data_IF_191129892560
#
_entry.id   IF_191129892560
#
_cell.length_a   1.000
_cell.length_b   1.000
_cell.length_c   1.000
_cell.angle_alpha   90.00
_cell.angle_beta   90.00
_cell.angle_gamma   90.00
#
_symmetry.space_group_name_H-M   'P 1'
#
loop_
_entity.id
_entity.type
_entity.pdbx_description
1 polymer ?
#
# COMPACT_ATOMS: atom_id res chain seq x y z
N UNK A 1 -5.74 29.08 15.82
CA UNK A 1 -5.57 27.99 16.52
C UNK A 1 -3.63 27.57 16.14
N UNK A 2 -3.13 27.41 17.75
CA UNK A 2 -1.90 26.87 17.86
C UNK A 2 -1.42 25.81 16.66
N UNK A 3 -0.60 25.81 16.21
CA UNK A 3 0.05 25.14 15.18
C UNK A 3 0.28 23.67 16.13
N UNK A 4 -0.12 22.64 15.79
CA UNK A 4 0.03 21.39 16.66
C UNK A 4 1.57 21.18 16.39
N UNK A 5 2.42 21.03 17.57
CA UNK A 5 3.77 20.57 17.11
C UNK A 5 3.97 19.26 16.14
N UNK A 6 4.81 19.26 15.34
CA UNK A 6 4.89 18.28 14.36
C UNK A 6 5.04 17.08 15.07
N UNK A 7 4.53 15.84 14.73
CA UNK A 7 5.06 14.39 15.47
C UNK A 7 6.14 13.94 15.28
N UNK A 8 7.10 13.57 16.17
CA UNK A 8 8.45 12.63 16.11
C UNK A 8 7.96 12.01 14.98
N UNK A 9 8.50 11.87 13.38
CA UNK A 9 7.91 10.37 12.61
C UNK A 9 9.44 9.84 12.60
N UNK A 10 9.55 8.60 12.78
CA UNK A 10 10.45 8.31 13.00
C UNK A 10 10.54 7.31 11.25
N UNK A 11 10.72 8.25 10.29
CA UNK A 11 10.90 7.66 8.99
C UNK A 11 12.49 7.86 8.04
N UNK A 12 12.19 6.95 7.07
CA UNK A 12 13.61 6.58 6.32
C UNK A 12 12.97 6.66 5.57
N UNK A 13 14.29 7.59 4.61
CA UNK A 13 14.25 7.52 3.48
C UNK A 13 14.81 6.84 3.06
N UNK A 14 15.02 5.68 1.59
CA UNK A 14 15.51 4.82 1.20
C UNK A 14 15.71 5.40 -0.59
N UNK A 15 16.57 4.79 -0.89
CA UNK A 15 16.64 4.81 -2.10
C UNK A 15 16.04 3.62 -3.12
N UNK A 16 15.38 4.10 -3.73
CA UNK A 16 13.96 3.50 -4.38
C UNK A 16 14.59 1.96 -5.08
N UNK A 17 16.02 2.48 -6.21
CA UNK A 17 16.59 1.43 -6.68
C UNK A 17 17.57 0.24 -5.91
N UNK A 18 17.90 0.71 -4.86
CA UNK A 18 18.25 0.10 -3.95
C UNK A 18 17.22 -1.02 -3.40
N UNK A 19 16.46 -0.25 -2.90
CA UNK A 19 15.16 -1.05 -2.17
C UNK A 19 14.75 -2.36 -3.48
N UNK A 20 14.79 -2.05 -4.96
CA UNK A 20 14.34 -3.09 -5.85
C UNK A 20 15.54 -4.34 -6.33
N UNK A 21 16.44 -4.06 -5.75
CA UNK A 21 17.48 -5.10 -5.82
C UNK A 21 17.71 -5.24 -4.62
N UNK A 22 17.73 -5.21 -3.53
CA UNK A 22 17.81 -5.55 -2.15
C UNK A 22 16.43 -6.76 -2.44
N UNK A 23 15.06 -6.35 -2.64
CA UNK A 23 14.10 -7.05 -2.61
C UNK A 23 14.46 -8.21 -3.78
N UNK A 24 15.43 -8.18 -5.20
CA UNK A 24 15.41 -9.12 -6.04
C UNK A 24 16.80 -9.96 -5.23
N UNK A 25 17.38 -9.81 -4.67
CA UNK A 25 18.91 -10.19 -3.69
C UNK A 25 17.68 -11.25 -2.71
N UNK A 26 16.67 -10.61 -2.34
CA UNK A 26 15.85 -12.11 -0.82
C UNK A 26 15.10 -12.48 -1.46
N UNK A 27 14.61 -12.41 -2.77
CA UNK A 27 14.47 -13.63 -3.72
C UNK A 27 15.12 -14.63 -4.08
N UNK A 28 16.38 -13.97 -4.66
CA UNK A 28 17.18 -15.24 -4.95
C UNK A 28 17.92 -16.14 -4.12
N UNK A 29 18.13 -15.72 -2.66
CA UNK A 29 18.38 -16.24 -1.64
C UNK A 29 17.53 -17.25 -1.17
N UNK A 30 16.26 -16.91 -0.81
CA UNK A 30 15.23 -17.95 -0.80
C UNK A 30 14.65 -19.03 -1.92
N UNK A 31 15.76 -18.76 -3.33
CA UNK A 31 15.56 -19.87 -3.87
C UNK A 31 13.71 -19.82 -4.69
N UNK A 32 13.49 -18.42 -4.55
CA UNK A 32 11.89 -18.08 -4.94
C UNK A 32 11.85 -18.13 -6.58
N UNK A 33 11.07 -18.86 -7.25
CA UNK A 33 10.56 -18.88 -8.89
C UNK A 33 9.83 -17.51 -9.04
N UNK A 34 10.26 -16.41 -9.03
CA UNK A 34 10.21 -15.39 -9.83
C UNK A 34 10.08 -15.15 -11.08
N UNK A 35 8.81 -14.89 -11.55
CA UNK A 35 8.04 -14.42 -12.87
C UNK A 35 7.67 -12.69 -12.62
N UNK A 36 8.68 -11.99 -13.78
CA UNK A 36 8.71 -10.88 -13.50
C UNK A 36 7.53 -9.94 -15.18
N UNK A 37 7.73 -11.10 -15.68
CA UNK A 37 7.07 -10.87 -17.27
C UNK A 37 5.87 -11.91 -17.58
N UNK A 38 4.98 -11.95 -16.52
CA UNK A 38 3.87 -12.89 -16.47
C UNK A 38 2.62 -11.93 -15.80
N UNK A 39 1.87 -11.51 -17.04
CA UNK A 39 0.66 -11.09 -16.10
C UNK A 39 -0.39 -12.04 -15.91
N UNK A 40 -1.00 -11.53 -15.18
CA UNK A 40 -2.80 -12.53 -14.37
C UNK A 40 -3.58 -12.18 -15.52
N UNK A 41 -4.14 -13.20 -15.48
CA UNK A 41 -5.45 -13.52 -16.70
C UNK A 41 -7.06 -13.63 -16.56
N UNK A 42 -6.55 -14.75 -15.58
CA UNK A 42 -7.82 -15.23 -14.71
C UNK A 42 -7.03 -16.28 -13.84
N UNK A 43 -8.18 -16.75 -12.81
CA UNK A 43 -7.94 -17.85 -11.88
C UNK A 43 -8.66 -19.54 -11.99
N UNK A 44 -8.14 -20.18 -11.34
CA UNK A 44 -8.35 -21.32 -11.79
C UNK A 44 -9.05 -22.06 -10.40
N UNK A 45 -10.38 -22.06 -10.47
CA UNK A 45 -10.87 -22.36 -9.21
C UNK A 45 -11.97 -23.93 -10.05
N UNK A 46 -11.86 -24.71 -8.73
CA UNK A 46 -11.92 -25.96 -8.32
C UNK A 46 -13.16 -26.52 -8.01
N UNK A 47 -14.20 -27.30 -7.59
CA UNK A 47 -15.06 -27.59 -5.92
C UNK A 47 -14.93 -25.75 -5.45
N UNK A 48 -14.76 -25.10 -5.48
CA UNK A 48 -14.85 -23.73 -4.58
C UNK A 48 -13.26 -23.57 -4.34
N UNK A 49 -12.45 -24.18 -4.13
CA UNK A 49 -11.21 -23.65 -4.17
C UNK A 49 -10.10 -23.33 -5.20
N UNK A 50 -9.45 -22.35 -4.88
CA UNK A 50 -8.42 -22.05 -5.91
C UNK A 50 -7.17 -23.14 -6.28
N UNK A 51 -6.88 -23.02 -7.54
CA UNK A 51 -5.91 -24.15 -7.67
C UNK A 51 -4.44 -23.44 -8.64
N UNK A 52 -4.82 -22.35 -9.12
CA UNK A 52 -3.93 -21.71 -9.38
C UNK A 52 -4.56 -20.08 -10.45
N UNK A 53 -3.37 -19.89 -11.06
CA UNK A 53 -3.49 -18.24 -12.13
C UNK A 53 -3.11 -18.66 -13.27
N UNK A 54 -4.01 -18.18 -14.79
CA UNK A 54 -3.07 -18.26 -15.76
C UNK A 54 -3.04 -17.12 -16.01
N UNK A 55 -1.60 -16.99 -16.47
CA UNK A 55 -0.70 -15.93 -16.62
C UNK A 55 -1.08 -15.81 -18.71
N UNK A 56 -0.76 -14.35 -18.59
CA UNK A 56 -0.87 -14.01 -20.30
C UNK A 56 0.92 -13.70 -20.48
N UNK A 57 2.06 -14.27 -21.18
CA UNK A 57 3.03 -13.89 -21.50
C UNK A 57 3.44 -14.10 -23.27
N UNK A 58 4.89 -13.47 -23.49
CA UNK A 58 4.76 -13.62 -24.89
C UNK A 58 5.32 -15.10 -25.04
N UNK A 59 5.26 -16.07 -24.57
CA UNK A 59 5.61 -17.29 -24.98
C UNK A 59 4.45 -18.32 -24.69
N UNK A 60 3.20 -17.40 -24.74
CA UNK A 60 1.59 -18.08 -24.93
C UNK A 60 0.95 -17.64 -23.33
N UNK A 61 -0.25 -18.14 -23.21
CA UNK A 61 -0.82 -18.15 -21.98
C UNK A 61 -0.48 -19.21 -21.22
N UNK A 62 -0.34 -19.74 -19.93
CA UNK A 62 0.43 -20.23 -19.28
C UNK A 62 -0.31 -20.59 -18.26
N UNK A 63 -1.04 -21.74 -17.24
CA UNK A 63 -0.96 -22.35 -16.30
C UNK A 63 -0.29 -22.14 -15.07
N UNK A 64 -0.20 -21.41 -13.68
CA UNK A 64 0.94 -22.07 -12.77
C UNK A 64 -0.62 -22.40 -11.68
N UNK A 65 -0.04 -23.23 -11.38
CA UNK A 65 -1.08 -24.29 -10.26
C UNK A 65 -0.48 -24.24 -9.14
N UNK A 66 -0.72 -24.03 -7.97
CA UNK A 66 -0.56 -24.15 -6.69
C UNK A 66 -1.64 -24.74 -5.55
N UNK A 67 -1.17 -25.02 -4.59
CA UNK A 67 -1.98 -25.62 -3.20
C UNK A 67 -2.82 -24.05 -2.67
N UNK A 68 -2.09 -23.30 -2.73
CA UNK A 68 -2.48 -22.05 -2.14
C UNK A 68 -2.42 -21.03 -2.66
N UNK A 69 -2.98 -19.86 -2.74
CA UNK A 69 -2.69 -18.48 -3.59
C UNK A 69 -3.00 -17.41 -2.46
N UNK A 70 -2.08 -16.93 -2.73
CA UNK A 70 -1.62 -15.12 -1.90
C UNK A 70 -2.21 -14.05 -3.21
N UNK A 71 -3.27 -13.33 -3.10
CA UNK A 71 -3.62 -12.43 -3.86
C UNK A 71 -2.84 -11.12 -3.00
N UNK A 72 -1.72 -10.52 -3.84
CA UNK A 72 -1.01 -9.12 -3.40
C UNK A 72 -1.04 -8.07 -4.56
N UNK A 73 -2.17 -8.47 -5.26
CA UNK A 73 -2.76 -7.88 -7.07
C UNK A 73 -2.70 -6.45 -5.96
N UNK A 74 -2.98 -5.77 -5.22
CA UNK A 74 -3.54 -4.85 -4.55
C UNK A 74 -4.86 -4.46 -5.44
N UNK A 75 -5.67 -4.73 -5.93
CA UNK A 75 -6.51 -4.35 -7.08
C UNK A 75 -7.68 -5.51 -6.87
N UNK A 76 -7.60 -6.75 -6.04
CA UNK A 76 -8.53 -7.76 -6.06
C UNK A 76 -8.71 -8.99 -7.19
N UNK A 77 -7.31 -8.59 -8.23
CA UNK A 77 -7.02 -9.06 -9.43
C UNK A 77 -7.65 -10.75 -9.37
N UNK A 78 -7.21 -11.46 -8.49
CA UNK A 78 -6.96 -12.68 -8.49
C UNK A 78 -8.18 -13.22 -7.30
N UNK A 79 -8.76 -12.88 -6.51
CA UNK A 79 -9.79 -12.81 -5.42
C UNK A 79 -10.84 -12.79 -6.17
N UNK A 80 -11.26 -11.71 -6.81
CA UNK A 80 -12.29 -11.04 -7.57
C UNK A 80 -12.90 -12.16 -9.15
N UNK A 81 -11.78 -12.31 -9.48
CA UNK A 81 -11.73 -13.25 -10.84
C UNK A 81 -12.08 -15.13 -10.05
N UNK A 82 -11.55 -15.10 -8.86
CA UNK A 82 -11.71 -16.81 -8.51
C UNK A 82 -13.18 -16.57 -7.44
N UNK A 83 -13.41 -15.27 -8.24
CA UNK A 83 -15.24 -15.55 -6.92
C UNK A 83 -15.67 -14.92 -6.08
N UNK A 84 -14.45 -14.54 -5.13
CA UNK A 84 -15.04 -13.82 -4.27
C UNK A 84 -15.93 -12.38 -4.12
N UNK A 85 -16.41 -12.46 -2.68
CA UNK A 85 -17.06 -10.93 -3.11
C UNK A 85 -16.33 -9.55 -2.60
N UNK A 86 -16.79 -8.78 -2.89
CA UNK A 86 -16.14 -6.93 -2.64
C UNK A 86 -16.91 -6.14 -2.72
N UNK A 87 -16.47 -5.09 -2.38
CA UNK A 87 -16.93 -4.01 -2.37
C UNK A 87 -15.77 -2.70 -3.18
N UNK A 88 -16.45 -1.86 -4.17
CA UNK A 88 -15.74 -1.63 -4.97
C UNK A 88 -15.32 0.18 -4.64
N UNK A 89 -14.79 0.97 -4.32
CA UNK A 89 -14.52 2.17 -4.23
C UNK A 89 -13.38 2.99 -5.06
N UNK A 90 -13.22 4.73 -5.13
CA UNK A 90 -13.07 5.10 -5.76
C UNK A 90 -11.90 5.78 -4.82
N UNK A 91 -10.98 6.74 -4.80
CA UNK A 91 -10.38 7.77 -4.21
C UNK A 91 -9.60 8.96 -5.10
N UNK A 92 -8.16 8.61 -5.62
CA UNK A 92 -6.96 9.91 -5.98
C UNK A 92 -6.59 8.39 -6.76
N UNK A 93 -5.90 8.60 -7.99
CA UNK A 93 -4.84 8.48 -8.47
C UNK A 93 -3.95 9.48 -8.73
N UNK A 94 -2.68 9.02 -8.63
CA UNK A 94 -1.46 10.03 -8.43
C UNK A 94 -0.20 8.88 -9.38
N UNK A 95 0.39 10.35 -10.59
CA UNK A 95 1.55 9.99 -10.84
C UNK A 95 2.59 10.63 -10.62
N UNK A 96 3.71 9.72 -9.29
CA UNK A 96 4.49 10.72 -8.32
C UNK A 96 6.15 10.75 -9.96
N UNK A 97 6.46 11.56 -9.44
CA UNK A 97 7.58 12.33 -10.09
C UNK A 97 8.96 12.66 -9.12
N UNK A 98 10.08 13.04 -10.22
CA UNK A 98 11.35 12.98 -9.44
C UNK A 98 11.80 14.10 -9.91
N UNK A 99 12.23 15.18 -8.95
CA UNK A 99 13.40 16.53 -9.66
C UNK A 99 14.48 16.35 -9.09
N UNK A 100 15.69 16.56 -10.60
CA UNK A 100 17.66 16.70 -10.00
C UNK A 100 17.37 18.13 -9.61
N UNK A 101 18.84 18.18 -9.22
CA UNK A 101 19.49 19.73 -9.08
C UNK A 101 18.86 20.77 -8.40
N UNK A 102 17.91 20.04 -6.83
CA UNK A 102 17.20 21.15 -6.58
C UNK A 102 18.19 21.28 -4.73
N UNK A 103 18.63 22.95 -4.49
CA UNK A 103 19.09 23.03 -3.23
C UNK A 103 18.03 22.48 -2.30
N UNK A 104 17.67 21.89 -1.83
CA UNK A 104 17.03 21.51 -0.49
C UNK A 104 17.27 22.45 0.62
N UNK A 105 18.18 22.86 1.01
CA UNK A 105 18.71 23.67 2.27
C UNK A 105 18.33 24.62 1.84
N UNK A 106 18.69 25.57 0.64
CA UNK A 106 17.75 26.60 0.20
C UNK A 106 16.20 26.81 0.47
N UNK A 107 15.60 25.84 -0.52
CA UNK A 107 14.28 25.79 -0.30
C UNK A 107 13.84 25.35 1.31
N UNK A 108 14.72 24.64 2.14
CA UNK A 108 14.05 24.77 3.47
C UNK A 108 14.42 26.09 4.46
N UNK A 109 15.49 26.45 3.77
CA UNK A 109 15.79 28.02 4.36
C UNK A 109 14.44 28.93 4.52
N UNK A 110 14.31 29.22 3.06
CA UNK A 110 12.87 29.91 2.17
C UNK A 110 12.14 29.70 3.19
N UNK A 111 11.41 28.31 3.49
CA UNK A 111 10.48 27.77 4.31
C UNK A 111 10.08 28.49 5.18
N UNK A 112 11.31 28.34 5.97
CA UNK A 112 11.30 28.87 7.88
C UNK A 112 11.41 30.47 7.94
N UNK A 113 12.69 30.86 7.13
CA UNK A 113 12.85 32.31 7.22
C UNK A 113 11.86 33.27 6.84
N UNK A 114 11.36 32.57 5.29
CA UNK A 114 9.74 33.26 4.77
C UNK A 114 8.61 33.14 4.74
N UNK A 115 8.57 32.71 5.61
CA UNK A 115 6.82 31.45 5.85
C UNK A 115 5.94 32.31 5.13
N UNK A 116 5.57 33.41 5.28
CA UNK A 116 4.86 33.52 4.07
C UNK A 116 4.75 34.15 2.87
N UNK A 117 5.67 34.15 2.56
CA UNK A 117 6.08 34.19 1.16
C UNK A 117 6.05 33.03 0.66
N UNK A 118 7.19 31.99 1.25
CA UNK A 118 6.84 30.17 1.13
C UNK A 118 5.43 29.37 1.01
N UNK A 119 4.57 30.12 1.80
CA UNK A 119 2.70 30.18 1.77
C UNK A 119 2.14 30.53 0.31
N UNK A 120 2.77 30.92 -0.21
CA UNK A 120 1.76 31.90 -1.33
C UNK A 120 2.01 31.06 -2.33
N UNK A 121 3.61 30.87 -2.33
CA UNK A 121 4.21 29.78 -3.67
C UNK A 121 3.75 28.71 -3.54
N UNK A 122 3.76 27.75 -2.50
CA UNK A 122 3.12 26.61 -2.19
C UNK A 122 2.10 26.13 -2.39
N UNK A 123 0.82 27.14 -2.37
CA UNK A 123 -0.47 26.96 -2.71
C UNK A 123 -0.72 27.44 -3.79
N UNK A 124 0.16 27.97 -4.55
CA UNK A 124 -0.36 28.01 -6.18
C UNK A 124 0.63 26.79 -6.46
N UNK A 125 1.85 26.37 -5.76
CA UNK A 125 1.89 24.83 -6.25
C UNK A 125 1.38 23.69 -6.22
N UNK A 126 0.23 23.96 -5.03
CA UNK A 126 -0.48 22.84 -4.87
C UNK A 126 -1.68 22.91 -5.52
N UNK A 127 -2.41 24.08 -6.19
CA UNK A 127 -3.00 24.67 -6.93
C UNK A 127 -2.96 23.77 -8.11
N UNK A 128 -1.51 23.81 -8.93
CA UNK A 128 -1.82 22.97 -10.30
C UNK A 128 -1.57 21.96 -10.03
N UNK A 129 -1.42 21.17 -9.08
CA UNK A 129 -1.53 19.81 -8.51
C UNK A 129 -2.45 18.98 -8.37
N UNK A 130 -3.58 19.76 -8.20
CA UNK A 130 -4.99 19.49 -7.73
C UNK A 130 -4.83 18.88 -6.23
N UNK A 131 -3.94 19.39 -5.37
CA UNK A 131 -3.53 18.96 -3.71
C UNK A 131 -2.30 18.14 -3.79
N UNK A 132 -1.94 18.42 -2.36
CA UNK A 132 -1.20 17.27 -1.54
C UNK A 132 -0.93 17.11 -0.12
N UNK A 133 -0.76 16.55 0.31
CA UNK A 133 -0.68 15.91 1.62
C UNK A 133 0.16 17.06 2.69
N UNK A 134 0.67 17.08 3.41
CA UNK A 134 1.35 18.18 4.26
C UNK A 134 2.37 18.72 3.32
N UNK A 135 3.40 17.65 2.62
CA UNK A 135 4.17 18.28 1.70
C UNK A 135 4.17 17.44 0.22
N UNK A 136 4.22 18.58 -1.20
CA UNK A 136 4.18 17.88 -1.87
C UNK A 136 5.73 17.16 -2.76
N UNK A 137 6.69 17.91 -2.12
CA UNK A 137 7.82 16.82 -2.19
C UNK A 137 8.34 17.06 -0.57
N UNK A 138 9.68 15.60 -1.29
CA UNK A 138 10.24 15.14 0.04
C UNK A 138 11.46 14.74 -0.22
N UNK A 139 12.65 15.27 0.53
CA UNK A 139 14.11 14.67 0.65
C UNK A 139 13.93 13.43 0.43
N UNK A 140 14.92 12.67 -0.75
CA UNK A 140 15.61 11.53 -0.78
C UNK A 140 17.08 11.71 -0.19
N UNK A 141 17.97 10.36 0.07
CA UNK A 141 18.67 9.85 0.16
C UNK A 141 19.85 10.49 -0.67
N UNK A 142 19.82 10.67 -2.08
CA UNK A 142 20.26 11.27 -3.11
C UNK A 142 20.30 12.96 -2.92
N UNK A 143 21.32 13.49 -2.73
CA UNK A 143 21.62 15.27 -2.24
C UNK A 143 21.17 15.76 -4.08
N UNK A 144 20.24 16.80 -3.24
CA UNK A 144 19.86 17.37 -4.70
C UNK A 144 18.47 16.65 -5.68
N UNK A 145 18.08 15.62 -5.05
CA UNK A 145 16.96 14.67 -5.67
C UNK A 145 15.45 14.43 -4.34
N UNK A 146 15.01 15.01 -4.93
CA UNK A 146 13.56 15.30 -4.46
C UNK A 146 12.59 14.22 -4.95
N UNK A 147 11.94 13.76 -4.16
CA UNK A 147 10.61 13.33 -4.65
C UNK A 147 9.45 13.42 -4.38
N UNK A 148 8.42 13.92 -5.39
CA UNK A 148 7.15 14.93 -5.36
C UNK A 148 6.00 14.14 -5.21
N UNK A 149 5.19 13.63 -4.74
CA UNK A 149 4.25 12.57 -4.09
C UNK A 149 2.39 13.09 -4.43
N UNK A 150 2.59 13.58 -5.90
CA UNK A 150 1.77 14.40 -6.48
C UNK A 150 1.31 14.11 -8.29
N UNK A 151 0.79 14.80 -9.16
CA UNK A 151 -0.93 15.38 -8.48
C UNK A 151 -2.06 14.24 -7.69
N UNK A 152 -2.45 15.25 -7.34
CA UNK A 152 -3.68 14.51 -6.15
C UNK A 152 -5.26 14.53 -7.39
N UNK A 153 -5.31 13.25 -8.20
CA UNK A 153 -6.88 13.18 -9.16
C UNK A 153 -7.51 12.61 -8.99
N UNK A 154 -8.72 12.78 -8.28
CA UNK A 154 -9.67 12.29 -7.83
C UNK A 154 -10.66 12.21 -9.34
N UNK A 155 -11.95 11.22 -9.00
CA UNK A 155 -12.58 10.78 -10.06
C UNK A 155 -13.03 10.22 -11.18
N UNK A 156 -11.02 9.57 -10.90
CA UNK A 156 -11.23 8.21 -11.87
C UNK A 156 -11.02 6.95 -11.37
N UNK A 157 -11.73 6.33 -12.14
CA UNK A 157 -11.55 4.39 -11.51
C UNK A 157 -10.56 3.64 -11.96
N UNK A 158 -9.87 3.57 -10.44
CA UNK A 158 -8.32 2.67 -10.71
C UNK A 158 -8.76 1.34 -11.43
N UNK A 159 -9.92 1.10 -11.85
CA UNK A 159 -10.22 -0.26 -12.92
C UNK A 159 -9.92 -0.03 -14.35
N UNK A 160 -10.49 1.29 -14.76
CA UNK A 160 -10.73 1.61 -15.86
C UNK A 160 -9.63 1.93 -16.93
N UNK A 161 -9.43 1.61 -18.18
CA UNK A 161 -8.39 1.83 -18.88
C UNK A 161 -8.49 3.09 -19.37
N UNK A 162 -9.56 3.49 -19.87
CA UNK A 162 -10.16 4.89 -20.25
C UNK A 162 -9.96 5.73 -19.35
N UNK A 163 -9.86 5.61 -17.98
CA UNK A 163 -9.62 6.86 -16.69
C UNK A 163 -8.32 6.50 -16.60
N UNK A 164 -7.65 5.74 -16.19
CA UNK A 164 -5.90 5.59 -15.92
C UNK A 164 -5.40 6.62 -17.78
N UNK A 165 -5.85 5.98 -18.69
CA UNK A 165 -5.70 6.66 -19.58
C UNK A 165 -5.53 8.06 -19.85
N UNK A 166 -6.94 8.54 -19.37
CA UNK A 166 -6.81 9.99 -19.49
C UNK A 166 -5.91 10.66 -17.82
N UNK A 167 -5.59 10.00 -16.87
CA UNK A 167 -5.16 10.25 -15.85
C UNK A 167 -3.98 10.62 -15.94
N UNK A 168 -2.99 9.43 -16.95
CA UNK A 168 -2.00 9.76 -17.35
C UNK A 168 -1.38 11.06 -18.29
N UNK A 169 -2.23 11.02 -19.07
CA UNK A 169 -2.47 12.51 -19.44
C UNK A 169 -2.23 14.16 -18.42
N UNK A 170 -3.37 13.89 -17.65
CA UNK A 170 -3.34 14.91 -16.56
C UNK A 170 -2.38 15.23 -16.01
N UNK A 171 -2.27 14.25 -15.25
CA UNK A 171 -0.99 13.99 -14.73
C UNK A 171 0.17 14.24 -15.17
N UNK A 172 0.33 13.95 -16.88
CA UNK A 172 1.99 14.43 -17.38
C UNK A 172 2.08 16.02 -17.43
N UNK A 173 0.60 16.81 -17.43
CA UNK A 173 0.00 18.22 -18.15
C UNK A 173 0.41 18.54 -16.76
N UNK A 174 0.11 18.75 -15.55
CA UNK A 174 0.09 19.04 -14.47
C UNK A 174 1.72 19.03 -13.35
N UNK A 175 2.69 17.82 -13.58
CA UNK A 175 3.29 17.42 -13.32
C UNK A 175 4.56 18.65 -14.12
N UNK A 176 4.39 18.90 -15.20
CA UNK A 176 5.09 19.94 -15.99
C UNK A 176 4.63 21.42 -15.75
N UNK A 177 3.86 22.01 -15.74
CA UNK A 177 3.22 23.17 -14.91
C UNK A 177 3.91 23.42 -13.43
N UNK A 178 3.84 22.48 -12.76
CA UNK A 178 4.64 22.59 -11.61
C UNK A 178 6.14 22.72 -11.60
N UNK A 179 6.53 22.56 -12.51
CA UNK A 179 7.51 22.21 -12.57
C UNK A 179 8.42 23.60 -13.23
N UNK A 180 7.72 23.60 -14.49
CA UNK A 180 7.89 25.16 -14.69
C UNK A 180 7.70 26.64 -13.40
N UNK A 181 6.69 26.58 -13.07
CA UNK A 181 6.49 27.21 -11.63
C UNK A 181 7.29 27.13 -10.82
N UNK A 182 7.98 25.91 -10.13
CA UNK A 182 8.50 26.03 -9.26
C UNK A 182 10.33 26.64 -9.38
N UNK A 183 10.35 26.50 -10.79
CA UNK A 183 11.82 26.78 -11.40
C UNK A 183 11.60 28.48 -11.00
N UNK A 184 10.59 28.77 -11.54
CA UNK A 184 10.57 30.23 -11.76
C UNK A 184 10.24 31.05 -10.32
N UNK A 185 9.61 30.34 -9.47
CA UNK A 185 9.23 30.79 -7.88
C UNK A 185 9.31 30.53 -7.19
N UNK A 186 10.35 29.24 -6.72
CA UNK A 186 10.72 27.99 -5.57
C UNK A 186 12.14 28.55 -5.41
N UNK A 187 12.49 29.61 -4.15
CA UNK A 187 13.80 29.19 -4.01
C UNK A 187 14.54 28.11 -3.90
N UNK A 188 15.62 27.58 -4.50
CA UNK A 188 16.08 26.35 -4.53
C UNK A 188 15.95 25.55 -5.87
N UNK A 189 14.97 25.81 -6.31
CA UNK A 189 13.91 25.13 -7.16
C UNK A 189 14.95 25.51 -9.01
N UNK A 190 15.69 26.41 -8.93
CA UNK A 190 16.16 27.69 -10.11
C UNK A 190 16.58 26.60 -11.09
N UNK A 191 17.39 25.59 -10.70
CA UNK A 191 18.36 24.74 -11.25
C UNK A 191 17.95 23.29 -11.44
N UNK A 192 16.32 22.89 -11.19
CA UNK A 192 15.73 21.86 -11.11
C UNK A 192 15.28 21.41 -12.35
N UNK A 193 15.68 19.76 -12.44
CA UNK A 193 15.45 19.21 -13.42
C UNK A 193 14.75 17.90 -13.46
N UNK A 194 13.81 17.82 -14.77
CA UNK A 194 13.15 16.89 -14.76
C UNK A 194 13.46 15.23 -14.48
N UNK A 195 13.85 14.51 -13.70
CA UNK A 195 14.46 13.65 -13.29
C UNK A 195 13.51 12.22 -13.97
N UNK A 196 12.32 11.92 -13.61
CA UNK A 196 11.15 11.21 -14.44
C UNK A 196 10.31 11.12 -13.58
N UNK A 197 8.86 10.80 -14.22
CA UNK A 197 8.23 10.46 -13.30
C UNK A 197 7.99 8.63 -13.50
N UNK A 198 7.23 8.49 -12.67
CA UNK A 198 6.74 6.53 -12.39
C UNK A 198 5.93 6.04 -13.78
N UNK A 199 6.34 4.91 -13.52
CA UNK A 199 6.33 4.50 -14.96
C UNK A 199 4.87 3.65 -14.84
N UNK A 200 3.97 3.87 -13.73
CA UNK A 200 2.59 3.47 -13.98
C UNK A 200 2.04 4.66 -13.00
N UNK A 201 0.43 4.82 -13.48
CA UNK A 201 -0.73 5.56 -12.19
C UNK A 201 -0.46 4.66 -10.85
N UNK A 202 -0.43 5.52 -9.98
CA UNK A 202 -0.51 4.73 -8.73
C UNK A 202 -1.93 4.76 -8.24
N UNK A 203 -2.42 3.83 -7.72
CA UNK A 203 -3.73 4.13 -7.71
C UNK A 203 -4.30 3.68 -6.12
N UNK A 204 -5.09 4.23 -5.67
CA UNK A 204 -5.43 4.05 -3.89
C UNK A 204 -6.24 3.06 -3.52
N UNK A 205 -7.42 2.68 -4.39
CA UNK A 205 -8.41 2.69 -3.53
C UNK A 205 -9.35 1.65 -5.06
N UNK A 206 -9.39 0.60 -5.48
CA UNK A 206 -10.23 -0.06 -6.30
C UNK A 206 -11.58 -0.89 -5.64
N UNK A 207 -11.23 -2.55 -5.43
CA UNK A 207 -11.80 -3.50 -4.86
C UNK A 207 -11.17 -3.52 -3.90
N UNK A 208 -12.21 -3.80 -2.65
CA UNK A 208 -12.07 -4.79 -1.57
C UNK A 208 -12.85 -5.71 -0.98
N UNK A 209 -11.76 -6.93 -0.67
CA UNK A 209 -12.59 -8.03 -0.12
C UNK A 209 -13.83 -7.59 0.59
N UNK A 210 -14.69 -8.57 0.70
CA UNK A 210 -16.11 -8.72 1.62
C UNK A 210 -15.10 -10.14 2.26
N UNK A 211 -14.36 -9.94 3.29
CA UNK A 211 -13.78 -11.19 3.87
C UNK A 211 -14.65 -11.87 5.22
N UNK A 212 -14.59 -12.35 5.86
CA UNK A 212 -15.09 -12.96 7.43
C UNK A 212 -14.88 -12.72 8.13
N UNK A 213 -14.07 -10.98 7.99
CA UNK A 213 -14.74 -9.85 9.01
C UNK A 213 -14.39 -8.60 8.16
N UNK A 214 -15.30 -7.57 8.38
CA UNK A 214 -14.86 -6.38 7.78
C UNK A 214 -14.37 -4.99 8.43
N UNK A 215 -12.73 -4.97 8.38
CA UNK A 215 -12.69 -4.14 9.24
C UNK A 215 -13.11 -2.48 8.73
N UNK A 216 -14.14 -1.95 10.23
CA UNK A 216 -14.56 -0.92 10.01
C UNK A 216 -14.22 0.36 10.29
N UNK A 217 -14.30 1.62 10.51
CA UNK A 217 -13.41 2.82 10.59
C UNK A 217 -13.13 2.87 11.87
N UNK A 218 -14.54 2.33 13.16
CA UNK A 218 -14.58 2.43 14.33
C UNK A 218 -13.77 1.55 14.71
N UNK A 219 -13.20 0.46 14.27
CA UNK A 219 -11.67 -0.47 14.47
C UNK A 219 -10.60 0.44 14.69
N UNK A 220 -10.94 0.65 13.02
CA UNK A 220 -9.46 1.61 13.16
C UNK A 220 -8.96 2.75 14.36
N UNK A 221 -9.77 3.97 14.50
CA UNK A 221 -10.26 4.68 15.15
C UNK A 221 -10.02 4.69 16.69
N UNK A 222 -10.94 3.42 17.48
CA UNK A 222 -10.96 3.57 18.53
C UNK A 222 -9.79 2.03 19.05
N UNK A 223 -8.98 1.98 18.16
CA UNK A 223 -7.46 0.56 17.74
C UNK A 223 -8.28 -0.36 18.67
N UNK A 224 -9.65 -0.88 18.22
CA UNK A 224 -10.35 -2.54 18.72
C UNK A 224 -9.29 -3.69 18.30
N UNK A 225 -8.84 -4.16 19.65
CA UNK A 225 -8.10 -5.31 19.56
C UNK A 225 -8.84 -6.12 19.07
N UNK A 226 -8.22 -7.21 18.49
CA UNK A 226 -8.69 -8.60 17.84
C UNK A 226 -7.82 -9.99 18.67
N UNK A 227 -7.90 -11.68 19.06
CA UNK A 227 -7.45 -12.02 19.74
C UNK A 227 -6.28 -13.10 18.36
N UNK A 228 -7.65 -12.66 17.05
CA UNK A 228 -6.58 -13.35 16.09
C UNK A 228 -5.89 -12.24 14.91
N UNK A 229 -5.23 -11.28 16.23
CA UNK A 229 -4.69 -10.09 14.63
C UNK A 229 -3.06 -10.72 14.97
N UNK A 230 -3.02 -10.36 13.21
CA UNK A 230 -2.09 -10.97 12.46
C UNK A 230 -1.06 -10.15 12.32
N UNK A 231 -1.87 -8.67 11.77
CA UNK A 231 -1.14 -7.46 11.33
C UNK A 231 -1.41 -5.91 12.17
N UNK A 232 0.06 -5.17 12.63
CA UNK A 232 -0.36 -3.80 13.69
C UNK A 232 -0.06 -2.64 12.08
N UNK A 233 -0.65 -1.89 12.31
CA UNK A 233 -0.40 -0.67 12.22
C UNK A 233 0.15 0.21 12.61
N UNK A 234 0.16 1.79 12.35
CA UNK A 234 0.38 2.26 13.34
C UNK A 234 0.17 2.49 15.29
N UNK A 235 -1.15 2.22 15.23
CA UNK A 235 -1.91 1.99 16.46
C UNK A 235 -3.13 1.16 16.25
N UNK A 236 -3.18 0.53 15.55
CA UNK A 236 -4.41 -0.43 15.03
C UNK A 236 -3.78 -2.02 14.49
N UNK A 237 -5.44 -2.90 14.69
CA UNK A 237 -5.29 -3.91 14.17
C UNK A 237 -5.79 -4.33 13.19
N UNK A 238 -5.22 -5.50 12.46
CA UNK A 238 -6.19 -5.99 11.55
C UNK A 238 -5.92 -7.64 11.87
N UNK A 239 -7.40 -8.09 12.19
CA UNK A 239 -7.40 -9.29 12.56
C UNK A 239 -7.46 -10.59 10.87
N UNK A 240 -6.74 -11.90 11.27
CA UNK A 240 -6.32 -12.72 10.43
C UNK A 240 -7.36 -13.06 9.74
N UNK A 241 -8.92 -13.05 10.34
CA UNK A 241 -10.26 -13.46 9.33
C UNK A 241 -10.63 -12.16 8.38
N UNK A 242 -9.78 -10.67 8.61
CA UNK A 242 -10.05 -9.95 7.61
C UNK A 242 -9.01 -10.19 5.94
N UNK A 243 -8.54 -11.03 6.04
CA UNK A 243 -7.58 -11.66 4.63
C UNK A 243 -8.47 -12.56 4.48
N UNK A 244 -9.27 -12.95 4.99
CA UNK A 244 -9.84 -14.59 4.30
C UNK A 244 -11.22 -13.58 3.36
N UNK A 245 -11.00 -14.51 2.41
CA UNK A 245 -13.01 -14.62 1.73
C UNK A 245 -13.69 -15.82 2.33
N UNK A 246 -14.28 -15.34 2.21
CA UNK A 246 -16.22 -16.48 2.81
C UNK A 246 -16.12 -17.31 1.47
N UNK A 247 -15.92 -17.18 0.20
CA UNK A 247 -16.92 -18.26 -0.89
C UNK A 247 -15.75 -18.92 -1.06
N UNK A 248 -14.33 -19.06 -1.41
CA UNK A 248 -13.25 -19.55 -1.94
C UNK A 248 -12.24 -20.02 -1.34
N UNK A 249 -12.04 -21.10 -0.89
CA UNK A 249 -10.91 -21.95 -0.37
C UNK A 249 -9.47 -21.59 -0.74
N UNK A 250 -8.28 -21.77 0.05
CA UNK A 250 -6.76 -21.79 -0.38
C UNK A 250 -6.97 -20.39 -0.78
N UNK A 251 -7.32 -19.73 -0.34
CA UNK A 251 -6.97 -18.40 -0.94
C UNK A 251 -7.27 -17.21 0.07
N UNK A 252 -5.86 -16.11 0.11
CA UNK A 252 -6.12 -15.56 1.09
C UNK A 252 -5.33 -14.23 0.51
N UNK A 253 -5.67 -12.70 0.68
CA UNK A 253 -5.32 -11.72 0.63
C UNK A 253 -4.31 -10.66 1.52
N UNK A 254 -3.24 -10.46 0.93
CA UNK A 254 -2.57 -9.31 1.77
C UNK A 254 -2.06 -7.85 0.56
N UNK A 255 -2.55 -6.73 1.62
CA UNK A 255 -2.23 -5.46 0.44
C UNK A 255 -3.08 -4.55 0.63
N UNK A 256 -3.49 -3.14 0.14
CA UNK A 256 -4.06 -2.17 0.28
C UNK A 256 -5.86 -2.81 -0.08
N UNK A 257 -5.89 -3.70 -0.28
CA UNK A 257 -7.31 -4.62 -1.13
C UNK A 257 -8.05 -5.22 -0.17
N UNK A 258 -7.02 -5.82 0.97
CA UNK A 258 -7.72 -6.35 2.10
C UNK A 258 -9.50 -5.87 2.86
N UNK A 259 -9.60 -6.92 3.54
CA UNK A 259 -11.20 -6.84 4.00
C UNK A 259 -11.36 -5.52 4.93
N UNK A 260 -11.99 -4.79 4.50
CA UNK A 260 -12.19 -3.07 5.38
C UNK A 260 -13.38 -2.45 4.68
N UNK A 261 -13.98 -1.43 5.51
CA UNK A 261 -14.54 -0.09 4.73
C UNK A 261 -13.74 0.62 4.39
N UNK A 262 -14.54 1.48 3.22
CA UNK A 262 -13.86 2.12 2.30
C UNK A 262 -12.99 3.52 3.21
N UNK A 263 -13.44 3.97 4.42
CA UNK A 263 -12.47 5.10 5.17
C UNK A 263 -11.58 3.98 6.30
N UNK A 264 -11.84 2.79 6.82
CA UNK A 264 -11.02 2.21 7.41
C UNK A 264 -9.89 1.85 6.34
N UNK A 265 -9.88 1.65 5.50
CA UNK A 265 -8.70 1.32 4.53
C UNK A 265 -8.12 2.59 4.00
N UNK A 266 -9.01 3.73 3.85
CA UNK A 266 -7.96 4.84 3.47
C UNK A 266 -7.30 5.33 4.39
N UNK A 267 -7.28 4.70 5.65
CA UNK A 267 -6.18 5.28 7.13
C UNK A 267 -5.22 4.16 7.48
N UNK A 268 -5.91 3.07 6.96
CA UNK A 268 -4.74 1.63 7.38
C UNK A 268 -4.01 0.96 6.07
N UNK A 269 -3.76 1.43 5.15
CA UNK A 269 -3.38 1.00 3.41
C UNK A 269 -1.94 1.04 3.45
N UNK A 270 -1.23 1.70 4.36
CA UNK A 270 0.51 2.21 4.38
C UNK A 270 1.03 1.46 4.15
N UNK A 271 2.11 1.51 3.37
CA UNK A 271 3.25 0.37 3.13
C UNK A 271 3.44 -0.82 4.35
N UNK A 272 3.34 -0.25 5.25
CA UNK A 272 4.42 -1.43 6.61
C UNK A 272 3.13 -2.08 6.60
N UNK A 273 2.17 -1.64 7.18
CA UNK A 273 0.69 -2.86 7.32
C UNK A 273 0.75 -3.62 6.34
N UNK A 274 1.01 -3.03 4.99
CA UNK A 274 0.60 -4.09 4.07
C UNK A 274 1.80 -5.22 3.97
N UNK A 275 3.05 -5.05 4.33
CA UNK A 275 3.96 -6.07 4.28
C UNK A 275 3.62 -6.42 5.70
N UNK A 276 3.19 -6.19 6.52
CA UNK A 276 3.25 -7.51 7.73
C UNK A 276 1.69 -8.43 7.38
N UNK A 277 1.12 -7.57 6.54
CA UNK A 277 0.35 -8.78 5.87
C UNK A 277 0.64 -9.42 5.22
N UNK A 278 1.42 -9.16 4.12
CA UNK A 278 1.90 -10.26 3.20
C UNK A 278 2.83 -11.39 4.13
N UNK A 279 3.58 -10.73 5.01
CA UNK A 279 4.53 -11.74 6.21
C UNK A 279 3.06 -12.64 6.82
N UNK A 280 2.35 -11.95 7.48
CA UNK A 280 0.59 -12.82 8.15
C UNK A 280 0.39 -14.20 7.01
N UNK A 281 0.01 -13.37 5.47
CA UNK A 281 -0.17 -14.37 4.84
C UNK A 281 0.61 -15.25 3.80
N UNK A 282 1.99 -15.41 4.03
CA UNK A 282 3.12 -16.55 4.15
C UNK A 282 3.19 -17.49 5.29
N UNK A 283 3.18 -16.98 6.06
CA UNK A 283 3.20 -17.79 7.48
C UNK A 283 2.15 -18.69 7.70
N UNK A 284 1.15 -18.24 7.65
CA UNK A 284 -0.31 -18.80 7.34
C UNK A 284 -0.83 -19.94 5.89
N UNK A 285 -0.20 -19.75 4.90
CA UNK A 285 -0.07 -20.46 4.13
C UNK A 285 1.12 -21.93 3.97
N UNK A 286 2.80 -21.40 4.80
CA UNK A 286 3.38 -22.69 5.34
C UNK A 286 2.76 -23.62 6.42
N UNK A 287 1.94 -22.69 7.09
CA UNK A 287 1.37 -23.93 8.38
C UNK A 287 -0.35 -24.93 7.55
N UNK A 288 -0.63 -23.95 6.58
CA UNK A 288 -2.05 -24.90 6.27
C UNK A 288 -1.25 -25.92 5.77
N UNK A 289 -0.74 -25.51 4.76
CA UNK A 289 0.54 -26.79 4.19
C UNK A 289 1.14 -27.84 5.18
N UNK A 290 1.54 -27.35 5.76
CA UNK A 290 2.60 -28.33 6.63
C UNK A 290 1.18 -29.34 7.77
N UNK A 291 0.12 -28.53 8.19
CA UNK A 291 -0.69 -29.34 9.07
C UNK A 291 -1.53 -29.80 8.21
N UNK A 292 -1.66 -29.82 6.32
CA UNK A 292 -2.40 -30.11 6.07
C UNK A 292 -4.20 -29.96 5.96
N UNK A 293 -4.14 -28.46 6.53
CA UNK A 293 -5.30 -27.92 6.83
C UNK A 293 -6.34 -26.52 5.76
N UNK A 294 -7.41 -26.49 6.09
CA UNK A 294 -7.57 -25.17 5.18
C UNK A 294 -6.93 -23.71 5.24
N UNK A 295 -6.76 -22.99 4.67
CA UNK A 295 -6.29 -21.89 5.18
C UNK A 295 -7.21 -20.75 6.40
N UNK A 296 -8.44 -20.82 6.06
CA UNK A 296 -9.22 -20.74 7.64
C UNK A 296 -8.98 -21.45 8.71
N UNK A 297 -8.68 -22.62 8.78
CA UNK A 297 -8.14 -23.29 10.05
C UNK A 297 -7.04 -23.03 10.71
N UNK A 298 -6.78 -22.47 10.35
CA UNK A 298 -4.96 -22.01 10.68
C UNK A 298 -4.95 -21.02 12.17
N UNK A 299 -4.67 -21.43 13.12
CA UNK A 299 -4.55 -21.16 14.10
C UNK A 299 -3.81 -19.87 14.31
N UNK A 300 -4.49 -18.58 14.73
CA UNK A 300 -3.50 -17.19 14.57
C UNK A 300 -2.77 -17.18 15.65
N UNK A 301 -2.38 -17.97 16.68
CA UNK A 301 -1.43 -17.88 17.57
C UNK A 301 -0.54 -18.59 17.11
N UNK A 302 -0.52 -19.60 16.37
CA UNK A 302 1.02 -20.53 15.19
C UNK A 302 1.28 -19.05 14.71
N UNK A 303 0.30 -18.05 14.04
CA UNK A 303 0.74 -17.17 12.95
C UNK A 303 1.97 -16.18 13.58
N UNK A 304 1.50 -16.06 14.57
CA UNK A 304 1.63 -14.53 15.46
C UNK A 304 3.28 -14.91 16.25
N UNK A 305 2.98 -15.79 16.91
CA UNK A 305 4.88 -16.68 17.24
C UNK A 305 5.63 -16.51 16.29
N UNK A 306 5.48 -17.40 14.89
CA UNK A 306 6.17 -17.12 14.11
C UNK A 306 6.65 -16.01 13.50
N UNK A 307 5.80 -15.13 13.09
CA UNK A 307 6.13 -13.89 13.12
C UNK A 307 6.69 -13.21 14.35
N UNK A 308 6.78 -13.22 15.42
CA UNK A 308 7.58 -12.38 16.17
C UNK A 308 9.19 -13.46 16.31
N UNK A 309 9.17 -14.92 16.00
CA UNK A 309 10.42 -15.33 15.98
C UNK A 309 11.14 -14.75 14.59
N UNK A 310 10.62 -14.43 13.99
CA UNK A 310 10.86 -13.63 12.47
C UNK A 310 11.20 -12.47 13.06
N UNK A 311 10.97 -11.86 14.02
CA UNK A 311 11.54 -10.13 14.48
C UNK A 311 10.03 -9.10 14.06
N UNK A 312 9.24 -9.44 13.49
CA UNK A 312 7.85 -8.83 13.11
C UNK A 312 6.92 -8.18 14.45
N UNK A 313 6.17 -7.38 14.20
CA UNK A 313 5.09 -7.28 15.27
C UNK A 313 3.86 -7.68 14.76
N UNK A 314 3.11 -9.06 15.05
CA UNK A 314 2.29 -9.46 14.46
C UNK A 314 0.68 -8.45 15.43
N UNK A 315 0.95 -7.57 16.62
CA UNK A 315 0.10 -7.01 17.12
C UNK A 315 -0.80 -7.48 17.77
N UNK A 316 -0.17 -9.31 18.11
CA UNK A 316 -0.76 -9.80 19.29
C UNK A 316 -0.68 -9.27 20.93
N UNK A 317 0.02 -8.13 21.29
CA UNK A 317 0.55 -7.69 22.05
C UNK A 317 -0.17 -6.58 22.24
N UNK A 318 -1.20 -6.11 23.06
CA UNK A 318 -2.24 -4.70 22.64
C UNK A 318 -1.49 -3.77 22.98
N UNK A 319 -1.52 -2.30 22.83
CA UNK A 319 -1.39 -1.63 23.76
C UNK A 319 -1.70 -1.20 24.80
N UNK A 320 -1.15 0.05 25.26
CA UNK A 320 -1.97 0.82 26.48
C UNK A 320 -3.16 1.37 26.38
N UNK A 321 -3.33 1.20 24.81
CA UNK A 321 -4.70 2.52 24.48
C UNK A 321 -5.61 1.56 23.61
N UNK A 322 -5.03 0.24 23.37
CA UNK A 322 -6.45 -0.39 22.56
C UNK A 322 -7.79 -0.51 23.26
N UNK A 323 -8.48 -1.00 22.57
CA UNK A 323 -10.00 -1.17 23.15
C UNK A 323 -10.43 -2.64 22.68
N UNK A 324 -11.21 -3.12 23.61
CA UNK A 324 -11.91 -4.49 23.10
C UNK A 324 -11.12 -5.91 24.51
N UNK A 325 -10.19 -4.74 24.71
CA UNK A 325 -9.24 -6.70 25.25
C UNK A 325 -10.03 -7.15 26.12
N UNK A 326 -10.82 -6.37 27.00
CA UNK A 326 -11.59 -6.58 28.61
C UNK A 326 -12.49 -7.54 28.16
N UNK A 327 -13.43 -7.25 26.96
CA UNK A 327 -14.12 -7.91 26.49
C UNK A 327 -13.52 -9.46 25.74
N UNK A 328 -12.40 -9.56 25.62
CA UNK A 328 -11.90 -10.69 25.00
C UNK A 328 -11.41 -11.59 26.20
N UNK A 329 -11.20 -11.09 27.51
CA UNK A 329 -10.82 -11.53 28.46
C UNK A 329 -11.80 -11.98 29.29
N UNK A 330 -13.39 -11.64 29.21
CA UNK A 330 -14.02 -12.30 29.76
C UNK A 330 -14.96 -13.43 28.77
N UNK A 331 -14.66 -13.51 27.75
CA UNK A 331 -15.07 -13.95 26.87
C UNK A 331 -14.17 -15.85 26.66
N UNK A 332 -13.03 -15.69 27.18
CA UNK A 332 -12.39 -16.83 27.19
C UNK A 332 -12.07 -17.69 27.99
#
# INVERSE_FOLDING_TARGET
QAKKPQPIVYAVAFDPDAWKRTSLDLVRENNINLRLHSLFADAIVEDGAIKGVICQTKNGRQAIMGDVVIDTTGDLDVACSAGADFSQGQYIVTTVFRLANVDTDEAQRFEYEEPEAFAKVNRQARRIIGGAWEMWWLKTPIPGVVWCNCPHMPGYDGISVEDLTRAEYEGRDRMMKLFHYVRENMPGFEKADMLGAAEQVGVRTTRMLRGEYVVTVDDVVNRRYFADTVCRGRDYYTPYRALLPTKVEQLIVAGRHYSAEPDAQKRSREIPPCMVQGEAAGVAASLALQENILLRDVDATKIQKIMRAQGADPGDIPSANATGVEELAASA
#
